data_IF_793652935980
#
_entry.id   IF_793652935980
#
_cell.length_a   1.000
_cell.length_b   1.000
_cell.length_c   1.000
_cell.angle_alpha   90.00
_cell.angle_beta   90.00
_cell.angle_gamma   90.00
#
_symmetry.space_group_name_H-M   'P 1'
#
loop_
_entity.id
_entity.type
_entity.pdbx_description
1 polymer ?
#
# COMPACT_ATOMS: atom_id res chain seq x y z
N UNK A 1 -37.14 8.52 6.94
CA UNK A 1 -37.81 7.86 7.68
C UNK A 1 -36.17 6.78 8.41
N UNK A 2 -35.34 7.31 9.65
CA UNK A 2 -34.34 6.41 9.82
C UNK A 2 -34.79 5.75 10.67
N UNK A 3 -34.44 4.07 10.11
CA UNK A 3 -35.04 3.06 10.63
C UNK A 3 -33.48 3.11 12.11
N UNK A 4 -34.36 3.06 13.58
CA UNK A 4 -33.42 3.22 15.06
C UNK A 4 -32.58 1.83 14.95
N UNK A 5 -32.86 1.08 14.52
CA UNK A 5 -32.05 0.20 14.32
C UNK A 5 -30.65 0.00 13.69
N UNK A 6 -30.40 0.58 12.63
CA UNK A 6 -29.38 0.80 11.94
C UNK A 6 -28.40 1.86 12.43
N UNK A 7 -28.90 3.05 13.03
CA UNK A 7 -28.10 3.88 14.26
C UNK A 7 -27.54 3.27 14.72
N UNK A 8 -27.72 1.93 16.03
CA UNK A 8 -27.11 1.35 16.98
C UNK A 8 -25.81 0.57 16.38
N UNK A 9 -26.69 -0.11 15.13
CA UNK A 9 -25.45 -1.24 15.14
C UNK A 9 -24.21 -0.29 13.99
N UNK A 10 -24.35 0.53 13.46
CA UNK A 10 -23.17 1.19 13.05
C UNK A 10 -23.28 2.93 12.75
N UNK A 11 -22.87 3.64 13.78
CA UNK A 11 -22.49 4.90 14.42
C UNK A 11 -21.25 5.56 13.53
N UNK A 12 -21.39 5.17 12.01
CA UNK A 12 -19.99 5.67 11.52
C UNK A 12 -20.36 7.41 11.49
N UNK A 13 -21.84 8.06 11.60
CA UNK A 13 -22.00 9.70 11.54
C UNK A 13 -21.18 9.83 12.24
N UNK A 14 -21.64 9.62 13.44
CA UNK A 14 -21.32 9.80 14.95
C UNK A 14 -19.24 10.42 14.76
N UNK A 15 -18.84 9.34 14.30
CA UNK A 15 -17.34 9.49 14.23
C UNK A 15 -16.86 10.79 13.27
N UNK A 16 -17.41 10.87 12.43
CA UNK A 16 -17.70 11.87 11.24
C UNK A 16 -17.77 13.29 11.78
N UNK A 17 -18.87 13.44 12.44
CA UNK A 17 -19.23 14.74 13.21
C UNK A 17 -18.84 14.77 14.73
N UNK A 18 -17.77 14.04 15.04
CA UNK A 18 -16.87 14.50 16.29
C UNK A 18 -15.93 15.04 16.11
N UNK A 19 -15.87 16.62 16.86
CA UNK A 19 -14.28 17.27 16.16
C UNK A 19 -13.46 16.52 16.76
N UNK A 20 -12.29 16.67 15.22
CA UNK A 20 -11.57 15.59 15.01
C UNK A 20 -10.18 15.79 15.87
N UNK A 21 -9.83 15.24 16.72
CA UNK A 21 -9.00 14.75 17.85
C UNK A 21 -7.97 15.65 17.63
N UNK A 22 -7.19 16.85 18.61
CA UNK A 22 -6.42 17.45 17.86
C UNK A 22 -5.08 16.32 17.70
N UNK A 23 -4.74 16.61 16.83
CA UNK A 23 -3.68 15.97 15.88
C UNK A 23 -2.65 16.14 16.80
N UNK A 24 -2.13 15.31 17.87
CA UNK A 24 -0.87 15.85 18.87
C UNK A 24 0.65 15.99 17.82
N UNK A 25 0.50 16.81 17.85
CA UNK A 25 1.78 17.62 17.24
C UNK A 25 2.84 17.72 18.37
N UNK A 26 4.14 17.02 18.03
CA UNK A 26 4.92 17.47 18.77
C UNK A 26 6.43 16.08 18.65
N UNK A 27 7.53 16.23 18.08
CA UNK A 27 8.80 15.42 17.67
C UNK A 27 9.40 14.94 18.93
N UNK A 28 8.64 13.50 19.37
CA UNK A 28 8.84 12.84 20.51
C UNK A 28 10.44 12.55 20.71
N UNK A 29 11.04 13.36 21.32
CA UNK A 29 12.62 12.90 21.49
C UNK A 29 12.94 11.01 21.38
N UNK A 30 11.98 10.24 21.84
CA UNK A 30 11.98 9.14 21.37
C UNK A 30 12.57 8.60 20.12
N UNK A 31 11.85 9.43 18.51
CA UNK A 31 12.18 8.96 17.46
C UNK A 31 13.54 9.30 16.95
N UNK A 32 14.31 10.60 17.79
CA UNK A 32 15.67 10.63 17.79
C UNK A 32 16.34 9.41 18.12
N UNK A 33 16.34 9.49 19.22
CA UNK A 33 16.78 8.02 19.74
C UNK A 33 16.91 7.10 18.67
N UNK A 34 15.87 6.42 18.08
CA UNK A 34 15.49 5.25 17.32
C UNK A 34 16.25 5.62 16.06
N UNK A 35 16.27 6.58 15.66
CA UNK A 35 16.66 6.59 14.49
C UNK A 35 18.87 7.18 14.68
N UNK A 36 18.93 7.34 15.81
CA UNK A 36 19.87 7.39 16.15
C UNK A 36 21.00 6.03 16.01
N UNK A 37 19.91 5.13 16.50
CA UNK A 37 19.91 3.70 17.34
C UNK A 37 19.95 2.70 15.50
N UNK A 38 19.49 3.22 14.93
CA UNK A 38 19.07 2.73 13.57
C UNK A 38 20.32 2.84 12.47
N UNK A 39 20.57 4.17 12.67
CA UNK A 39 21.79 4.92 11.75
C UNK A 39 23.23 3.75 12.28
N UNK A 40 23.03 3.98 13.63
CA UNK A 40 24.23 3.28 14.51
C UNK A 40 24.34 1.55 13.95
N UNK A 41 23.47 1.12 13.89
CA UNK A 41 23.02 -0.59 13.39
C UNK A 41 23.48 -0.46 11.97
N UNK A 42 23.26 0.33 10.83
CA UNK A 42 23.58 0.35 9.75
C UNK A 42 24.81 0.46 9.28
N UNK A 43 25.57 1.66 9.92
CA UNK A 43 26.78 1.65 10.04
C UNK A 43 27.62 0.77 10.42
N UNK A 44 27.37 -0.16 11.31
CA UNK A 44 27.81 -1.45 12.01
C UNK A 44 27.72 -2.58 11.23
N UNK A 45 26.81 -2.56 10.69
CA UNK A 45 26.30 -3.92 9.30
C UNK A 45 27.05 -3.29 8.01
N UNK A 46 27.35 -2.38 7.75
CA UNK A 46 28.17 -1.83 6.23
C UNK A 46 29.56 -2.17 7.31
N UNK A 47 29.91 -1.54 7.93
CA UNK A 47 31.64 -2.10 8.33
C UNK A 47 31.87 -3.61 8.60
N UNK A 48 31.17 -4.30 9.14
CA UNK A 48 31.43 -5.43 9.65
C UNK A 48 31.06 -6.73 8.26
N UNK A 49 30.48 -6.15 7.11
CA UNK A 49 29.92 -7.29 5.91
C UNK A 49 30.42 -6.84 4.28
N UNK A 50 31.33 -5.72 4.09
CA UNK A 50 31.74 -5.46 2.72
C UNK A 50 33.10 -5.18 2.53
N UNK A 51 34.08 -5.02 3.44
CA UNK A 51 35.42 -5.65 3.23
C UNK A 51 36.15 -5.08 2.07
N UNK A 52 35.49 -3.70 1.38
CA UNK A 52 36.17 -3.22 0.24
C UNK A 52 36.43 -1.90 0.46
N UNK A 53 37.75 -1.55 0.56
CA UNK A 53 38.21 -0.23 1.95
C UNK A 53 38.38 0.85 1.12
N UNK A 54 38.21 1.13 -0.58
CA UNK A 54 38.04 2.30 -1.11
C UNK A 54 36.58 2.75 -1.18
N UNK A 55 35.56 2.25 -1.37
CA UNK A 55 34.29 2.69 -1.59
C UNK A 55 33.79 2.62 -0.05
N UNK A 56 33.98 2.15 1.11
CA UNK A 56 33.96 2.40 2.15
C UNK A 56 34.16 3.51 3.03
N UNK A 57 35.23 4.25 2.21
CA UNK A 57 35.77 5.74 2.90
C UNK A 57 34.80 6.76 2.76
N UNK A 58 34.45 6.56 1.49
CA UNK A 58 33.63 7.58 0.57
C UNK A 58 32.46 7.83 1.31
N UNK A 59 31.50 6.81 1.53
CA UNK A 59 30.47 6.16 2.39
C UNK A 59 30.92 7.27 3.44
N UNK A 60 31.46 6.89 4.20
CA UNK A 60 32.24 6.86 5.88
C UNK A 60 32.06 8.67 5.90
N UNK A 61 32.83 9.41 5.00
CA UNK A 61 32.95 10.53 4.87
C UNK A 61 31.29 11.16 4.57
N UNK A 62 30.66 10.65 3.48
CA UNK A 62 29.41 11.15 3.17
C UNK A 62 28.41 10.73 4.41
N UNK A 63 28.64 9.51 5.26
CA UNK A 63 27.73 9.33 6.49
C UNK A 63 28.42 10.49 7.13
N UNK A 64 29.78 10.69 8.02
CA UNK A 64 30.30 11.72 8.81
C UNK A 64 29.29 13.29 8.25
N UNK A 65 29.69 13.16 7.06
CA UNK A 65 28.91 14.98 6.55
C UNK A 65 27.68 15.15 6.86
N UNK A 66 26.87 13.64 6.46
CA UNK A 66 25.32 13.81 7.13
C UNK A 66 24.96 14.08 8.87
N UNK A 67 25.71 13.11 9.05
CA UNK A 67 25.59 13.47 10.54
C UNK A 67 26.26 14.69 11.51
N UNK A 68 26.85 15.53 10.64
CA UNK A 68 27.28 17.09 11.23
C UNK A 68 26.53 17.75 10.87
N UNK A 69 25.97 17.39 9.67
CA UNK A 69 24.79 18.43 9.27
C UNK A 69 23.42 18.16 10.15
N UNK A 70 23.40 17.20 10.88
CA UNK A 70 21.89 17.09 11.37
C UNK A 70 22.18 17.02 12.83
N UNK A 71 23.07 17.71 13.61
CA UNK A 71 23.79 17.77 14.67
C UNK A 71 23.92 19.96 14.95
N UNK A 72 24.26 20.02 13.89
CA UNK A 72 24.63 21.79 13.83
C UNK A 72 23.72 22.06 13.10
N UNK A 73 22.58 21.95 12.31
CA UNK A 73 21.19 22.50 11.62
C UNK A 73 20.32 21.88 11.59
N UNK A 74 19.27 21.46 12.64
CA UNK A 74 17.96 20.94 12.34
C UNK A 74 16.91 21.40 11.27
N UNK A 75 17.62 22.66 10.49
CA UNK A 75 16.73 22.75 9.50
C UNK A 75 16.97 21.80 7.89
N UNK A 76 18.68 21.60 8.19
CA UNK A 76 19.33 21.32 7.05
C UNK A 76 18.35 19.52 6.80
N UNK A 77 18.60 18.96 8.02
CA UNK A 77 18.41 17.62 8.40
C UNK A 77 16.59 17.50 8.40
N UNK A 78 15.86 18.09 8.64
CA UNK A 78 14.23 18.46 7.97
C UNK A 78 14.47 18.08 6.13
N UNK A 79 14.90 18.82 5.93
CA UNK A 79 15.17 18.92 4.43
C UNK A 79 15.79 17.88 3.87
N UNK A 80 16.77 16.96 4.41
CA UNK A 80 17.29 15.68 3.81
C UNK A 80 15.97 14.83 4.21
N UNK A 81 15.12 14.81 4.93
CA UNK A 81 14.50 13.60 5.65
C UNK A 81 13.22 13.88 4.41
N UNK A 82 12.73 14.86 4.15
CA UNK A 82 11.28 15.01 3.32
C UNK A 82 12.03 14.56 2.17
N UNK A 83 13.21 15.02 1.39
CA UNK A 83 13.77 14.76 0.37
C UNK A 83 13.81 12.61 -0.16
N UNK A 84 14.58 12.29 1.72
CA UNK A 84 14.54 10.89 1.52
C UNK A 84 12.93 10.15 1.62
N UNK A 85 11.81 10.89 2.14
CA UNK A 85 10.54 10.60 2.01
C UNK A 85 10.13 10.68 0.83
N UNK A 86 10.18 11.90 0.02
CA UNK A 86 9.89 11.85 -1.27
C UNK A 86 10.09 11.37 -2.31
N UNK A 87 11.75 10.86 -2.35
CA UNK A 87 12.15 9.48 -3.36
C UNK A 87 11.70 8.51 -2.77
N UNK A 88 11.71 7.91 -1.51
CA UNK A 88 10.81 6.78 -1.10
C UNK A 88 9.94 6.82 -1.27
N UNK A 89 8.68 7.29 -1.76
CA UNK A 89 7.10 7.43 -1.74
C UNK A 89 7.42 7.49 -3.45
N UNK A 90 8.07 8.01 -4.56
CA UNK A 90 8.56 8.09 -5.96
C UNK A 90 8.97 6.96 -6.43
N UNK A 91 10.04 6.19 -5.49
CA UNK A 91 10.38 5.03 -5.75
C UNK A 91 9.35 4.04 -5.57
N UNK A 92 8.32 3.71 -3.95
CA UNK A 92 7.38 3.23 -4.33
C UNK A 92 6.32 3.03 -4.94
N UNK A 93 5.84 4.08 -5.29
CA UNK A 93 4.92 4.14 -6.66
C UNK A 93 5.69 4.24 -7.83
N UNK A 94 6.64 4.32 -8.32
CA UNK A 94 6.92 3.50 -9.46
C UNK A 94 7.29 2.06 -9.54
N UNK A 95 8.00 1.52 -7.89
CA UNK A 95 7.76 0.39 -7.84
C UNK A 95 6.11 -0.61 -8.07
N UNK A 96 5.37 0.02 -7.50
CA UNK A 96 3.75 -0.21 -7.70
C UNK A 96 2.95 0.17 -9.11
N UNK A 97 3.54 1.23 -9.31
CA UNK A 97 2.72 1.20 -11.14
C UNK A 97 3.75 0.19 -11.99
N UNK A 98 5.12 0.18 -12.43
CA UNK A 98 6.00 -0.19 -12.93
C UNK A 98 5.90 -1.77 -12.60
N UNK A 99 5.70 -2.40 -11.52
CA UNK A 99 5.67 -3.67 -11.40
C UNK A 99 3.95 -4.12 -11.67
N UNK A 100 2.77 -3.52 -10.84
CA UNK A 100 1.87 -3.69 -10.97
C UNK A 100 1.04 -3.81 -12.11
N UNK A 101 1.27 -2.76 -12.70
CA UNK A 101 0.54 -2.52 -13.95
C UNK A 101 1.09 -3.25 -14.97
N UNK A 102 2.55 -3.61 -15.45
CA UNK A 102 2.55 -4.65 -16.89
C UNK A 102 2.45 -6.08 -16.26
N UNK A 103 2.53 -6.13 -15.00
CA UNK A 103 2.07 -7.42 -14.39
C UNK A 103 0.88 -8.12 -14.73
N UNK A 104 -0.31 -7.22 -14.74
CA UNK A 104 -1.12 -6.89 -14.82
C UNK A 104 -1.58 -7.15 -16.25
N UNK A 105 -1.31 -6.49 -17.46
CA UNK A 105 -0.95 -6.64 -18.70
C UNK A 105 -0.96 -7.87 -19.28
N UNK A 106 0.40 -8.73 -18.62
CA UNK A 106 1.06 -9.43 -18.88
C UNK A 106 0.44 -10.92 -18.90
N UNK A 107 -0.17 -10.94 -17.25
CA UNK A 107 -0.82 -11.98 -17.10
C UNK A 107 -2.52 -12.08 -17.26
N UNK A 108 -3.24 -10.60 -17.17
CA UNK A 108 -4.88 -10.98 -17.53
C UNK A 108 -5.05 -10.57 -19.64
N UNK A 109 -4.00 -9.84 -20.11
CA UNK A 109 -4.60 -9.55 -21.10
C UNK A 109 -4.57 -11.15 -21.88
N UNK A 110 -3.33 -11.83 -21.96
CA UNK A 110 -3.14 -12.80 -22.90
C UNK A 110 -4.44 -14.62 -22.22
N UNK A 111 -4.72 -13.62 -21.13
CA UNK A 111 -5.77 -14.32 -20.51
C UNK A 111 -6.84 -14.31 -20.96
N UNK A 112 -7.41 -12.90 -20.90
CA UNK A 112 -8.54 -12.73 -21.72
C UNK A 112 -8.34 -12.74 -23.21
N UNK A 113 -7.36 -12.78 -24.23
CA UNK A 113 -7.36 -13.01 -25.34
C UNK A 113 -7.83 -14.18 -25.53
N UNK A 114 -6.91 -15.36 -25.24
CA UNK A 114 -7.39 -17.08 -24.82
C UNK A 114 -8.66 -17.15 -24.62
N UNK A 115 -9.36 -16.58 -23.95
CA UNK A 115 -10.55 -16.42 -23.96
C UNK A 115 -11.93 -16.33 -24.75
N UNK A 116 -11.54 -15.15 -25.20
CA UNK A 116 -12.10 -14.68 -26.53
C UNK A 116 -11.58 -15.27 -27.74
N UNK A 117 -10.54 -15.89 -27.97
CA UNK A 117 -10.36 -16.75 -29.12
C UNK A 117 -10.89 -17.78 -29.00
N UNK A 118 -11.27 -18.88 -27.66
CA UNK A 118 -11.91 -19.74 -27.36
C UNK A 118 -13.33 -19.72 -27.47
N UNK A 119 -13.90 -18.57 -28.02
CA UNK A 119 -15.04 -18.55 -27.82
C UNK A 119 -15.95 -18.60 -26.15
N UNK A 120 -14.85 -18.70 -25.14
CA UNK A 120 -15.74 -18.91 -24.07
C UNK A 120 -16.02 -17.37 -23.48
N UNK A 121 -17.22 -17.62 -23.28
CA UNK A 121 -18.17 -16.48 -22.65
C UNK A 121 -18.81 -16.72 -20.79
N UNK A 122 -17.55 -16.85 -19.91
CA UNK A 122 -18.13 -17.75 -18.75
C UNK A 122 -19.28 -17.00 -17.95
N UNK A 123 -19.19 -15.47 -17.91
CA UNK A 123 -19.97 -14.79 -17.53
C UNK A 123 -20.77 -14.09 -17.95
N UNK A 124 -21.22 -14.76 -19.07
CA UNK A 124 -22.94 -14.71 -20.25
C UNK A 124 -22.88 -12.97 -20.46
N UNK A 125 -21.66 -12.41 -20.48
CA UNK A 125 -21.39 -11.24 -21.07
C UNK A 125 -22.12 -10.26 -22.32
N UNK A 126 -22.27 -11.37 -23.41
CA UNK A 126 -23.08 -11.52 -24.59
C UNK A 126 -24.38 -11.46 -24.45
N UNK A 127 -24.78 -9.51 -24.51
CA UNK A 127 -26.30 -9.26 -24.71
C UNK A 127 -26.85 -10.02 -26.37
N UNK A 128 -28.10 -10.78 -26.12
CA UNK A 128 -28.26 -11.58 -26.80
C UNK A 128 -29.62 -11.08 -27.14
N UNK A 129 -29.70 -10.37 -28.16
CA UNK A 129 -31.26 -9.27 -28.82
C UNK A 129 -32.09 -10.32 -28.95
N UNK A 130 -32.24 -11.43 -29.32
CA UNK A 130 -33.05 -12.27 -29.09
C UNK A 130 -34.08 -12.94 -28.68
N UNK A 131 -33.60 -13.05 -27.30
CA UNK A 131 -34.04 -13.75 -26.22
C UNK A 131 -35.05 -12.37 -25.32
N UNK A 132 -36.32 -12.62 -25.11
CA UNK A 132 -37.48 -12.48 -24.41
C UNK A 132 -37.35 -11.96 -23.39
N UNK A 133 -36.22 -12.48 -22.36
CA UNK A 133 -35.96 -12.33 -20.91
C UNK A 133 -34.17 -12.76 -20.19
N UNK A 134 -33.52 -11.96 -19.83
CA UNK A 134 -31.90 -12.72 -19.62
C UNK A 134 -31.46 -13.62 -18.48
N UNK A 135 -33.32 -14.12 -17.67
CA UNK A 135 -33.33 -14.68 -16.53
C UNK A 135 -32.49 -16.06 -17.14
N UNK A 136 -31.61 -16.31 -15.87
CA UNK A 136 -31.11 -17.76 -16.03
C UNK A 136 -31.81 -18.71 -15.00
N UNK A 137 -32.31 -19.79 -15.30
CA UNK A 137 -32.94 -20.48 -14.16
C UNK A 137 -32.25 -21.02 -13.54
N UNK A 138 -32.68 -21.18 -12.25
CA UNK A 138 -31.67 -21.52 -11.32
C UNK A 138 -32.31 -22.53 -10.98
N UNK A 139 -31.23 -24.26 -10.56
CA UNK A 139 -31.42 -25.12 -10.55
C UNK A 139 -31.69 -24.93 -8.63
N UNK A 140 -33.11 -26.18 -8.49
CA UNK A 140 -33.50 -26.20 -6.94
C UNK A 140 -32.51 -26.13 -6.08
N UNK A 141 -32.34 -25.59 -5.18
CA UNK A 141 -31.65 -26.01 -3.87
C UNK A 141 -32.01 -27.05 -3.36
N UNK A 142 -31.26 -27.85 -3.36
CA UNK A 142 -31.38 -29.44 -2.02
C UNK A 142 -31.49 -29.46 -0.74
N UNK A 143 -30.67 -28.22 -0.42
CA UNK A 143 -30.26 -28.27 1.16
C UNK A 143 -30.20 -26.74 1.72
N UNK A 144 -30.91 -25.96 2.50
CA UNK A 144 -31.26 -24.71 2.67
C UNK A 144 -29.77 -24.52 4.20
N UNK A 145 -29.65 -25.39 4.11
CA UNK A 145 -28.53 -25.07 5.19
C UNK A 145 -27.02 -24.53 4.36
N UNK A 146 -26.93 -25.02 3.17
CA UNK A 146 -26.05 -24.55 1.91
C UNK A 146 -26.04 -22.98 2.01
N UNK A 147 -27.00 -21.99 2.50
CA UNK A 147 -27.18 -20.75 2.60
C UNK A 147 -26.34 -20.22 3.64
N UNK A 148 -26.20 -20.90 4.96
CA UNK A 148 -25.60 -20.68 5.93
C UNK A 148 -23.84 -20.43 5.94
N UNK A 149 -23.05 -21.54 4.72
CA UNK A 149 -22.13 -20.96 4.25
C UNK A 149 -21.60 -19.83 3.19
N UNK A 150 -22.70 -18.87 3.02
CA UNK A 150 -22.00 -17.68 2.46
C UNK A 150 -21.87 -16.76 2.94
N UNK A 151 -22.16 -16.39 4.25
CA UNK A 151 -21.90 -15.34 4.73
C UNK A 151 -21.13 -16.06 6.45
#
# INVERSE_FOLDING_TARGET
MYNTVSSVVWPWREKLSAPAAPKKAGPKASSVLIQAAVMAAIGAGLYFWLEHTAMGLVVWCLAGVVLVSGFFLPPVFRAIERFGQWLGRAVGAILTWGLLAPFYYIVFFPMHLAQKLSGKDPLQRRLHSSDATYWTPRPPVRNPAQYRKQF
#
